data_IF_633207505031
#
_entry.id   IF_633207505031
#
_cell.length_a   1.000
_cell.length_b   1.000
_cell.length_c   1.000
_cell.angle_alpha   90.00
_cell.angle_beta   90.00
_cell.angle_gamma   90.00
#
_symmetry.space_group_name_H-M   'P 1'
#
loop_
_entity.id
_entity.type
_entity.pdbx_description
1 polymer ?
#
# COMPACT_ATOMS: atom_id res chain seq x y z
N UNK A 1 -15.20 -6.52 -13.69
CA UNK A 1 -14.16 -5.69 -12.40
C UNK A 1 -14.28 -6.37 -11.62
N UNK A 2 -12.47 -7.06 -10.55
CA UNK A 2 -11.90 -7.57 -9.98
C UNK A 2 -12.34 -7.34 -8.77
N UNK A 3 -12.93 -6.12 -8.12
CA UNK A 3 -13.23 -5.25 -6.78
C UNK A 3 -15.18 -5.09 -6.93
N UNK A 4 -15.66 -5.77 -6.27
CA UNK A 4 -17.16 -5.66 -5.75
C UNK A 4 -17.64 -4.70 -5.39
N UNK A 5 -16.70 -4.75 -4.18
CA UNK A 5 -17.63 -3.90 -3.24
C UNK A 5 -16.49 -2.39 -2.65
N UNK A 6 -16.94 -1.46 -2.36
CA UNK A 6 -16.26 -0.07 -2.36
C UNK A 6 -15.17 -0.31 -1.50
N UNK A 7 -15.32 -1.41 -0.08
CA UNK A 7 -14.07 -1.73 0.63
C UNK A 7 -13.06 -2.51 -0.06
N UNK A 8 -13.65 -3.31 -1.14
CA UNK A 8 -12.68 -4.24 -1.45
C UNK A 8 -11.42 -2.75 -2.58
N UNK A 9 -12.27 -1.86 -3.05
CA UNK A 9 -11.34 -0.76 -4.09
C UNK A 9 -10.69 -0.24 -2.96
N UNK A 10 -11.12 0.41 -2.06
CA UNK A 10 -10.48 1.38 -1.19
C UNK A 10 -9.48 0.52 -0.35
N UNK A 11 -9.48 -0.42 -0.41
CA UNK A 11 -8.40 -1.61 0.46
C UNK A 11 -7.06 -1.91 -0.80
N UNK A 12 -7.98 -1.86 -1.75
CA UNK A 12 -6.84 -2.51 -2.69
C UNK A 12 -5.91 -1.42 -2.91
N UNK A 13 -6.01 -0.48 -3.42
CA UNK A 13 -6.19 1.26 -3.87
C UNK A 13 -5.17 1.54 -2.65
N UNK A 14 -5.29 1.70 -1.19
CA UNK A 14 -4.56 1.68 -0.09
C UNK A 14 -3.20 1.19 -0.20
N UNK A 15 -3.57 -0.62 -0.14
CA UNK A 15 -2.10 -1.13 -0.17
C UNK A 15 -1.25 -0.52 -0.84
N UNK A 16 -1.54 -0.35 -2.34
CA UNK A 16 -0.86 0.08 -3.76
C UNK A 16 -0.57 1.18 -3.73
N UNK A 17 -0.88 2.53 -2.99
CA UNK A 17 -0.67 3.74 -2.69
C UNK A 17 0.13 3.74 -1.95
N UNK A 18 0.30 3.11 -0.57
CA UNK A 18 0.99 3.41 0.53
C UNK A 18 1.76 2.59 0.57
N UNK A 19 1.81 0.99 -0.28
CA UNK A 19 3.34 -0.15 0.52
C UNK A 19 2.89 -0.57 1.91
N UNK A 20 1.79 -0.52 2.45
CA UNK A 20 1.70 -0.50 3.95
C UNK A 20 1.65 -2.36 4.16
N UNK A 21 2.29 -2.59 5.25
CA UNK A 21 2.39 -3.91 5.60
C UNK A 21 0.78 -4.30 5.69
N UNK A 22 0.42 -5.49 6.02
CA UNK A 22 -0.94 -6.26 6.24
C UNK A 22 -1.16 -6.03 7.94
N UNK A 23 -0.08 -5.69 8.50
CA UNK A 23 -0.46 -5.53 10.31
C UNK A 23 -0.63 -4.29 10.10
N UNK A 24 0.30 -3.08 10.10
CA UNK A 24 -0.33 -1.77 9.62
C UNK A 24 -1.67 -1.43 9.17
N UNK A 25 -1.99 -2.13 8.08
CA UNK A 25 -3.46 -2.19 7.72
C UNK A 25 -4.72 -2.44 8.92
N UNK A 26 -3.73 -2.95 9.29
CA UNK A 26 -4.99 -4.04 10.60
C UNK A 26 -5.31 -3.34 11.57
N UNK A 27 -4.38 -2.06 12.17
CA UNK A 27 -4.77 -1.09 12.65
C UNK A 27 -4.56 0.54 12.73
N UNK A 28 -5.11 0.37 11.57
CA UNK A 28 -4.94 1.76 10.67
C UNK A 28 -6.30 2.79 11.11
N UNK A 29 -6.62 3.92 11.63
CA UNK A 29 -7.34 4.52 12.17
C UNK A 29 -7.77 5.97 10.88
N UNK A 30 -9.30 5.91 11.13
CA UNK A 30 -9.32 7.50 10.37
C UNK A 30 -9.00 8.20 10.51
N UNK A 31 -8.62 8.82 11.95
CA UNK A 31 -7.79 10.08 12.06
C UNK A 31 -6.15 10.10 11.59
N UNK A 32 -5.49 9.16 11.54
CA UNK A 32 -4.23 8.76 10.83
C UNK A 32 -4.35 8.78 9.60
N UNK A 33 -5.57 9.22 8.55
CA UNK A 33 -5.20 9.46 7.25
C UNK A 33 -5.20 10.62 7.27
N UNK A 34 -4.61 12.04 6.97
CA UNK A 34 -5.14 13.06 6.17
C UNK A 34 -5.53 13.45 4.81
N UNK A 35 -6.25 13.29 4.04
CA UNK A 35 -7.17 13.83 3.39
C UNK A 35 -6.95 14.92 2.30
N UNK A 36 -6.55 15.94 2.91
CA UNK A 36 -6.26 17.25 2.33
C UNK A 36 -4.52 16.96 1.79
N UNK A 37 -3.49 16.49 2.58
CA UNK A 37 -2.57 16.51 2.35
C UNK A 37 -1.78 15.05 1.35
N UNK A 38 -2.86 14.61 1.63
CA UNK A 38 -2.94 13.28 1.46
C UNK A 38 -1.51 12.54 1.68
N UNK A 39 -1.76 12.54 3.35
CA UNK A 39 -0.57 11.61 3.84
C UNK A 39 -1.16 10.48 5.01
N UNK A 40 -0.34 9.68 5.59
CA UNK A 40 -1.02 8.54 6.22
C UNK A 40 -0.16 8.43 6.99
N UNK A 41 -0.56 8.23 8.17
CA UNK A 41 0.80 7.76 9.66
C UNK A 41 0.58 6.45 9.56
N UNK A 42 1.28 5.41 9.33
CA UNK A 42 1.34 4.05 9.50
C UNK A 42 2.34 3.54 10.87
N UNK A 43 2.01 2.76 11.98
CA UNK A 43 2.08 2.32 13.07
C UNK A 43 2.02 0.81 12.95
N UNK A 44 3.90 0.88 13.21
CA UNK A 44 4.72 -0.81 12.78
C UNK A 44 5.05 -1.49 14.22
N UNK A 45 5.79 -2.11 14.19
CA UNK A 45 5.92 -3.13 15.39
C UNK A 45 6.90 -2.56 16.16
N UNK A 46 7.15 -2.33 17.71
CA UNK A 46 8.11 -1.54 18.47
C UNK A 46 7.85 0.09 18.49
N UNK A 47 6.39 0.34 17.95
CA UNK A 47 6.35 1.96 18.23
C UNK A 47 7.15 2.48 16.76
N UNK A 48 7.55 2.16 15.95
CA UNK A 48 7.94 2.92 14.68
C UNK A 48 6.89 3.30 14.04
N UNK A 49 6.74 4.50 13.73
CA UNK A 49 6.15 5.20 13.48
C UNK A 49 6.53 5.85 11.56
N UNK A 50 5.72 5.58 10.55
CA UNK A 50 6.14 5.91 8.92
C UNK A 50 5.06 6.74 8.26
N UNK A 51 6.06 8.03 8.10
CA UNK A 51 4.39 8.40 7.06
C UNK A 51 4.69 7.78 5.48
N UNK A 52 3.43 7.83 4.93
CA UNK A 52 3.12 7.32 3.46
C UNK A 52 2.38 8.40 3.15
N UNK A 53 1.85 7.82 1.62
CA UNK A 53 1.03 9.04 1.31
C UNK A 53 -0.02 8.08 0.20
N UNK A 54 -1.17 9.11 0.00
CA UNK A 54 -2.44 8.57 -0.86
C UNK A 54 -2.41 9.01 -2.22
N UNK A 55 -2.69 8.32 -3.07
CA UNK A 55 -3.30 8.90 -4.14
C UNK A 55 -4.69 9.41 -4.49
N UNK A 56 -4.78 10.20 -5.48
CA UNK A 56 -6.25 11.29 -5.28
C UNK A 56 -7.02 9.79 -5.26
N UNK A 57 -7.15 8.64 -6.05
CA UNK A 57 -7.65 7.64 -6.54
C UNK A 57 -7.94 6.62 -5.75
N UNK A 58 -6.98 6.84 -4.31
CA UNK A 58 -7.11 6.27 -3.30
C UNK A 58 -8.09 6.85 -2.28
N UNK A 59 -7.90 8.03 -2.21
CA UNK A 59 -8.19 9.52 -1.47
C UNK A 59 -10.07 8.69 -1.79
N UNK A 60 -10.26 9.07 -3.13
CA UNK A 60 -12.07 9.49 -3.80
C UNK A 60 -12.14 7.90 -2.92
N UNK A 61 -11.57 6.69 -3.14
CA UNK A 61 -12.16 4.88 -2.63
C UNK A 61 -12.23 5.15 -1.37
N UNK A 62 -11.24 5.79 -0.60
CA UNK A 62 -11.58 6.11 0.81
C UNK A 62 -13.10 6.57 1.15
N UNK A 63 -12.45 7.93 0.72
CA UNK A 63 -13.91 9.19 1.22
C UNK A 63 -15.36 8.09 0.69
N UNK A 64 -15.49 7.38 -0.46
CA UNK A 64 -16.37 6.40 -0.75
C UNK A 64 -16.86 5.36 0.27
N UNK A 65 -15.83 4.53 0.60
CA UNK A 65 -16.35 3.49 1.85
C UNK A 65 -16.42 4.30 2.84
N UNK A 66 -15.91 5.52 3.60
CA UNK A 66 -16.22 5.90 4.88
C UNK A 66 -17.63 6.16 4.41
N UNK A 67 -18.03 6.84 3.82
CA UNK A 67 -19.33 7.07 3.21
C UNK A 67 -20.46 6.10 3.06
N UNK A 68 -20.00 5.18 2.84
CA UNK A 68 -21.00 4.08 2.79
C UNK A 68 -21.31 3.01 4.14
N UNK A 69 -20.54 3.35 5.14
CA UNK A 69 -19.98 2.48 6.48
C UNK A 69 -21.73 3.09 7.52
N UNK A 70 -21.73 2.17 8.08
CA UNK A 70 -22.99 2.77 9.03
C UNK A 70 -22.88 2.15 10.33
N UNK A 71 -21.68 2.43 10.93
CA UNK A 71 -20.89 2.02 12.35
C UNK A 71 -19.73 3.36 12.51
N UNK A 72 -19.74 3.12 13.89
CA UNK A 72 -18.74 4.90 14.69
C UNK A 72 -17.41 3.99 14.65
N UNK A 73 -17.22 2.69 14.30
CA UNK A 73 -15.55 2.51 14.34
C UNK A 73 -14.57 3.54 14.12
N UNK A 74 -13.29 3.72 14.93
CA UNK A 74 -12.60 4.36 14.38
C UNK A 74 -11.65 3.95 13.29
N UNK A 75 -11.75 2.54 13.43
CA UNK A 75 -10.48 1.87 12.44
C UNK A 75 -11.21 2.33 11.00
N UNK A 76 -9.89 2.05 10.27
CA UNK A 76 -10.18 2.63 8.92
C UNK A 76 -10.77 1.14 7.96
N UNK A 77 -10.55 0.42 8.14
CA UNK A 77 -10.81 -1.03 7.31
C UNK A 77 -11.55 -1.73 8.34
N UNK A 78 -13.19 -2.47 8.36
CA UNK A 78 -13.91 -3.05 9.61
C UNK A 78 -14.56 -4.19 8.46
N UNK A 79 -14.49 -5.19 9.58
CA UNK A 79 -15.84 -6.20 8.94
C UNK A 79 -17.45 -5.68 8.58
N UNK A 80 -17.63 -6.56 7.92
CA UNK A 80 -19.25 -6.04 7.54
C UNK A 80 -19.96 -6.67 8.06
N UNK A 81 -19.95 -7.42 8.81
CA UNK A 81 -20.40 -8.22 10.60
C UNK A 81 -20.75 -7.34 11.45
N UNK A 82 -22.06 -6.98 12.67
CA UNK A 82 -21.55 -6.66 13.66
C UNK A 82 -20.73 -7.53 14.34
N UNK A 83 -19.45 -6.81 15.67
CA UNK A 83 -19.93 -5.68 16.07
C UNK A 83 -18.67 -4.43 14.94
N UNK A 84 -18.58 -4.69 13.59
CA UNK A 84 -17.27 -3.61 12.99
C UNK A 84 -16.14 -3.49 13.34
N UNK A 85 -15.55 -4.80 13.93
CA UNK A 85 -14.24 -4.55 14.55
C UNK A 85 -13.41 -4.62 12.98
N UNK A 86 -12.28 -4.47 13.66
CA UNK A 86 -11.05 -4.00 12.87
C UNK A 86 -10.71 -4.74 12.20
N UNK A 87 -10.43 -4.84 11.05
CA UNK A 87 -10.48 -6.19 9.52
C UNK A 87 -8.50 -6.56 10.32
N UNK A 88 -8.61 -7.98 10.69
CA UNK A 88 -8.00 -8.94 11.33
C UNK A 88 -7.09 -9.11 9.66
N UNK A 89 -5.72 -10.13 9.93
CA UNK A 89 -4.46 -10.13 8.95
C UNK A 89 -5.69 -11.28 7.83
N UNK A 90 -6.05 -11.94 8.31
CA UNK A 90 -6.57 -13.32 7.49
C UNK A 90 -7.60 -12.63 7.16
N UNK A 91 -8.18 -12.16 6.75
CA UNK A 91 -9.77 -11.13 6.84
C UNK A 91 -9.51 -10.21 5.29
N UNK A 92 -7.79 -9.90 5.60
CA UNK A 92 -7.61 -8.75 4.38
C UNK A 92 -6.78 -9.72 3.50
N UNK A 93 -6.11 -10.40 3.62
CA UNK A 93 -5.56 -11.66 3.07
C UNK A 93 -6.85 -12.40 2.38
N UNK A 94 -7.78 -13.14 2.81
CA UNK A 94 -8.76 -13.37 2.35
C UNK A 94 -9.12 -12.61 1.32
N UNK A 95 -9.57 -11.58 0.59
CA UNK A 95 -10.08 -10.10 0.28
C UNK A 95 -9.45 -9.97 -0.35
N UNK A 96 -8.00 -9.93 -0.42
CA UNK A 96 -6.80 -9.52 -1.93
C UNK A 96 -6.93 -10.83 -2.33
N UNK A 97 -6.74 -12.03 -1.99
CA UNK A 97 -6.98 -13.39 -2.71
C UNK A 97 -8.18 -13.42 -3.81
N UNK A 98 -9.20 -13.35 -3.13
CA UNK A 98 -10.71 -12.95 -3.62
C UNK A 98 -10.96 -12.17 -4.91
N UNK A 99 -10.49 -11.04 -4.59
CA UNK A 99 -10.03 -9.53 -5.71
C UNK A 99 -9.35 -10.65 -6.87
N UNK A 100 -7.91 -11.07 -6.52
CA UNK A 100 -6.96 -11.58 -7.21
C UNK A 100 -7.63 -13.00 -8.61
N UNK A 101 -8.15 -13.90 -7.45
CA UNK A 101 -8.81 -14.67 -8.39
C UNK A 101 -9.83 -14.60 -9.39
N UNK A 102 -10.63 -13.50 -9.15
CA UNK A 102 -11.92 -12.42 -9.98
C UNK A 102 -11.08 -11.39 -11.07
N UNK A 103 -9.86 -11.06 -10.60
CA UNK A 103 -9.04 -10.17 -12.13
C UNK A 103 -8.28 -10.82 -12.74
N UNK A 104 -8.56 -12.35 -13.28
CA UNK A 104 -8.00 -13.08 -14.14
C UNK A 104 -6.33 -12.75 -14.28
N UNK A 105 -5.77 -12.55 -13.59
CA UNK A 105 -3.73 -12.61 -13.40
C UNK A 105 -3.27 -13.33 -13.55
N UNK A 106 -4.05 -14.29 -13.64
CA UNK A 106 -3.08 -15.78 -13.43
C UNK A 106 -1.94 -16.19 -11.84
N UNK A 107 -2.04 -15.57 -11.34
CA UNK A 107 -0.65 -15.27 -10.26
C UNK A 107 -1.72 -14.96 -9.13
N UNK A 108 -1.19 -15.55 -7.80
CA UNK A 108 -1.73 -15.44 -6.51
C UNK A 108 -1.71 -13.70 -5.64
N UNK A 109 -2.73 -12.86 -5.73
CA UNK A 109 -2.59 -12.22 -4.98
C UNK A 109 -2.09 -11.98 -3.27
N UNK A 110 -1.74 -11.18 -2.73
CA UNK A 110 -1.31 -11.24 -1.47
C UNK A 110 -1.05 -9.86 -1.33
N UNK A 111 -0.83 -9.05 0.20
CA UNK A 111 -0.83 -7.67 0.46
C UNK A 111 0.37 -7.62 0.62
N UNK A 112 1.52 -8.23 0.69
CA UNK A 112 3.20 -7.73 0.76
C UNK A 112 3.50 -7.78 -1.12
N UNK A 113 2.86 -8.63 -2.27
CA UNK A 113 2.92 -8.06 -3.62
C UNK A 113 2.51 -6.70 -4.17
N UNK A 114 1.94 -6.33 -3.60
CA UNK A 114 1.68 -4.57 -3.34
C UNK A 114 2.65 -3.96 -2.78
N UNK A 115 3.13 -4.06 -1.71
CA UNK A 115 4.49 -3.76 -1.20
C UNK A 115 5.35 -3.88 -2.23
N UNK A 116 6.07 -4.73 -2.78
CA UNK A 116 6.44 -4.99 -3.50
C UNK A 116 6.37 -3.92 -5.16
N UNK A 117 5.35 -4.38 -5.41
CA UNK A 117 5.15 -3.62 -7.03
C UNK A 117 5.46 -1.94 -6.86
N UNK A 118 5.05 -1.72 -5.33
CA UNK A 118 5.05 0.00 -5.63
C UNK A 118 6.78 0.74 -5.19
N UNK A 119 7.22 -1.01 -4.63
CA UNK A 119 8.84 -0.48 -4.48
C UNK A 119 9.35 -0.52 -5.99
N UNK A 120 9.03 -1.33 -6.58
CA UNK A 120 9.11 -1.50 -7.67
C UNK A 120 9.28 -0.54 -8.81
N UNK A 121 8.08 -0.04 -9.15
CA UNK A 121 7.01 1.14 -9.49
C UNK A 121 7.91 2.21 -9.73
N UNK A 122 8.28 2.62 -8.61
CA UNK A 122 8.99 4.12 -7.79
C UNK A 122 9.93 3.64 -7.89
N UNK A 123 11.07 2.56 -8.14
CA UNK A 123 12.38 2.69 -8.73
C UNK A 123 12.69 2.76 -10.09
N UNK A 124 11.55 2.52 -10.88
CA UNK A 124 11.47 2.02 -12.51
C UNK A 124 11.14 3.58 -13.15
N UNK A 125 10.35 4.65 -12.01
CA UNK A 125 10.42 6.36 -12.61
C UNK A 125 11.54 6.63 -11.82
N UNK A 126 12.72 6.47 -11.71
CA UNK A 126 13.88 6.70 -11.14
C UNK A 126 13.81 7.51 -9.51
N UNK A 127 12.67 7.05 -9.05
CA UNK A 127 12.66 7.58 -7.71
C UNK A 127 13.44 7.04 -6.68
N UNK A 128 14.50 8.37 -6.24
CA UNK A 128 15.94 7.74 -5.10
C UNK A 128 15.97 6.59 -4.00
N UNK A 129 16.32 5.36 -3.99
CA UNK A 129 16.48 4.01 -3.67
C UNK A 129 16.11 4.53 -1.99
N UNK A 130 16.97 6.09 -1.35
CA UNK A 130 16.45 5.89 0.00
C UNK A 130 15.33 6.62 0.15
N UNK A 131 14.30 7.45 -0.44
CA UNK A 131 12.90 7.70 -0.84
C UNK A 131 12.22 6.69 -0.62
N UNK A 132 12.41 5.45 -1.43
CA UNK A 132 11.52 4.36 -1.54
C UNK A 132 11.74 3.92 -0.39
N UNK A 133 12.86 3.48 0.48
CA UNK A 133 13.53 3.03 1.89
C UNK A 133 12.35 4.02 2.83
N UNK A 134 12.62 5.50 2.91
CA UNK A 134 11.66 6.18 3.73
C UNK A 134 9.98 5.79 3.62
N UNK A 135 9.80 6.07 3.03
CA UNK A 135 8.30 5.60 2.58
C UNK A 135 8.14 4.22 2.85
N UNK A 136 8.70 2.98 2.97
CA UNK A 136 8.25 1.75 3.39
C UNK A 136 8.83 1.56 4.31
N UNK A 137 9.47 2.00 5.08
CA UNK A 137 10.22 2.07 6.11
C UNK A 137 10.67 0.67 6.28
N UNK A 138 12.07 -0.03 5.29
CA UNK A 138 13.06 -0.90 5.50
C UNK A 138 13.97 -0.37 6.40
N UNK A 139 14.31 -1.46 7.30
CA UNK A 139 15.00 -0.95 8.16
C UNK A 139 16.56 -1.29 7.57
N UNK A 140 16.50 -2.28 6.73
CA UNK A 140 17.63 -2.55 5.96
C UNK A 140 17.83 -2.20 4.59
N UNK A 141 18.28 -1.49 3.91
CA UNK A 141 18.44 -0.99 2.64
C UNK A 141 19.04 -2.14 1.76
N UNK A 142 19.33 -3.52 1.91
CA UNK A 142 19.37 -4.35 1.25
C UNK A 142 17.87 -4.86 1.09
N UNK A 143 17.02 -4.69 1.35
CA UNK A 143 15.46 -4.83 1.11
C UNK A 143 15.08 -4.35 0.17
N UNK A 144 15.53 -2.90 0.02
CA UNK A 144 15.27 -2.14 -0.91
C UNK A 144 16.05 -2.45 -2.46
N UNK A 145 17.65 -2.37 -2.10
CA UNK A 145 18.43 -3.03 -3.16
C UNK A 145 18.01 -4.21 -4.12
N UNK A 146 17.16 -4.92 -3.26
CA UNK A 146 17.16 -6.32 -4.27
C UNK A 146 16.22 -6.22 -5.74
N UNK A 147 15.46 -4.80 -5.03
CA UNK A 147 14.56 -3.97 -6.49
C UNK A 147 15.19 -3.27 -7.20
N UNK A 148 16.79 -2.40 -6.64
CA UNK A 148 17.33 -1.73 -7.74
C UNK A 148 18.48 -2.27 -8.68
N UNK A 149 18.69 -3.46 -8.22
CA UNK A 149 19.28 -4.61 -9.16
C UNK A 149 19.06 -4.53 -10.97
N UNK A 150 17.71 -4.14 -11.07
CA UNK A 150 16.93 -3.85 -12.61
C UNK A 150 17.92 -3.01 -12.87
N UNK A 151 18.75 -2.03 -12.81
CA UNK A 151 19.14 -1.10 -13.07
C UNK A 151 20.18 -1.16 -13.44
N UNK A 152 21.33 -1.97 -13.45
CA UNK A 152 22.50 -1.81 -14.13
C UNK A 152 22.85 -1.77 -15.28
N UNK A 153 21.64 -1.69 -15.94
CA UNK A 153 21.94 -0.92 -17.55
C UNK A 153 21.67 0.08 -17.89
N UNK A 154 20.36 0.89 -17.07
CA UNK A 154 20.69 2.52 -16.88
C UNK A 154 21.99 3.38 -16.34
N UNK A 155 22.56 2.36 -15.33
CA UNK A 155 23.87 3.10 -14.83
C UNK A 155 24.62 3.35 -15.91
N UNK A 156 24.67 2.14 -16.53
CA UNK A 156 25.83 2.21 -18.12
C UNK A 156 24.90 3.15 -19.06
N UNK A 157 24.16 3.26 -19.79
CA UNK A 157 23.72 4.28 -20.53
C UNK A 157 23.53 6.10 -19.69
N UNK A 158 23.04 5.83 -18.92
CA UNK A 158 23.56 7.20 -17.46
C UNK A 158 25.00 7.74 -17.74
N UNK A 159 25.66 6.90 -17.72
CA UNK A 159 27.16 7.34 -17.85
C UNK A 159 27.74 7.76 -19.39
N UNK A 160 27.42 6.58 -20.58
CA UNK A 160 27.78 7.18 -21.77
C UNK A 160 26.94 8.73 -21.99
N UNK A 161 26.16 9.12 -21.39
CA UNK A 161 25.16 9.92 -21.70
C UNK A 161 25.58 11.19 -21.04
N UNK A 162 26.26 11.29 -19.87
CA UNK A 162 26.53 12.51 -19.13
C UNK A 162 28.01 12.52 -18.82
N UNK A 163 28.96 11.33 -19.00
CA UNK A 163 30.52 11.61 -18.87
C UNK A 163 31.32 10.99 -20.33
N UNK A 164 30.53 10.41 -21.19
CA UNK A 164 31.23 10.31 -22.42
C UNK A 164 30.61 10.77 -23.31
#
# INVERSE_FOLDING_TARGET
MACKTVREKALVEFLYSTGARVTETCSIKIADVDFEKGEVWLFGKGSKHRKSYITAKCSLYLTEYLKSRKDDSEYLFVSERRPHNALKKEAIERVIRNVGKRSGIGRKLFPHLFRHTVATDMLQKSVAVTDVQRMLGHVNINTTMIYAKVKDEEVKNNHHKYIG
#
